data_IF_302153731411
#
_entry.id   IF_302153731411
#
_cell.length_a   1.000
_cell.length_b   1.000
_cell.length_c   1.000
_cell.angle_alpha   90.00
_cell.angle_beta   90.00
_cell.angle_gamma   90.00
#
_symmetry.space_group_name_H-M   'P 1'
#
loop_
_entity.id
_entity.type
_entity.pdbx_description
1 polymer ?
#
# COMPACT_ATOMS: atom_id res chain seq x y z
N UNK A 1 1.24 -26.01 10.19
CA UNK A 1 0.58 -25.39 9.20
C UNK A 1 -0.59 -24.84 8.61
N UNK A 2 -2.01 -25.10 9.53
CA UNK A 2 -3.07 -25.07 9.35
C UNK A 2 -3.33 -24.05 10.05
N UNK A 3 -2.85 -23.08 10.85
CA UNK A 3 -3.35 -21.77 11.78
C UNK A 3 -2.93 -20.58 11.13
N UNK A 4 -2.09 -20.81 9.79
CA UNK A 4 -1.50 -19.51 8.96
C UNK A 4 -2.81 -19.16 8.49
N UNK A 5 -3.58 -20.23 7.11
CA UNK A 5 -4.54 -19.90 6.67
C UNK A 5 -5.49 -20.01 6.92
N UNK A 6 -6.29 -19.69 7.99
CA UNK A 6 -6.87 -19.84 8.55
C UNK A 6 -7.43 -17.93 8.97
N UNK A 7 -5.88 -17.34 9.68
CA UNK A 7 -6.30 -16.29 10.07
C UNK A 7 -6.04 -15.19 8.36
N UNK A 8 -5.66 -15.82 7.68
CA UNK A 8 -5.87 -15.26 6.36
C UNK A 8 -6.92 -15.22 5.50
N UNK A 9 -7.61 -16.11 5.74
CA UNK A 9 -8.83 -15.93 4.99
C UNK A 9 -10.03 -15.46 6.13
N UNK A 10 -10.19 -15.28 7.66
CA UNK A 10 -10.73 -13.98 8.47
C UNK A 10 -10.30 -12.66 8.05
N UNK A 11 -9.07 -12.20 7.79
CA UNK A 11 -8.55 -10.77 7.65
C UNK A 11 -9.63 -10.72 5.99
N UNK A 12 -9.84 -11.45 4.90
CA UNK A 12 -10.53 -10.94 3.90
C UNK A 12 -11.89 -11.18 3.84
N UNK A 13 -11.98 -11.59 4.53
CA UNK A 13 -14.07 -11.88 4.89
C UNK A 13 -14.06 -10.30 5.37
N UNK A 14 -13.27 -10.24 6.69
CA UNK A 14 -13.58 -8.49 7.00
C UNK A 14 -13.42 -7.69 6.31
N UNK A 15 -12.30 -7.25 5.65
CA UNK A 15 -12.52 -6.52 4.09
C UNK A 15 -13.46 -6.87 3.40
N UNK A 16 -13.54 -7.41 2.64
CA UNK A 16 -14.53 -7.93 2.19
C UNK A 16 -16.38 -7.26 2.27
N UNK A 17 -16.41 -7.28 3.74
CA UNK A 17 -17.77 -7.24 4.41
C UNK A 17 -17.51 -5.45 4.47
N UNK A 18 -16.25 -4.99 4.50
CA UNK A 18 -16.60 -3.85 5.06
C UNK A 18 -16.35 -2.45 3.68
N UNK A 19 -15.78 -3.02 2.42
CA UNK A 19 -15.83 -2.89 1.42
C UNK A 19 -18.21 -3.00 1.10
N UNK A 20 -18.29 -3.75 1.10
CA UNK A 20 -19.55 -4.31 0.48
C UNK A 20 -20.20 -3.03 1.41
N UNK A 21 -20.41 -3.03 2.64
CA UNK A 21 -20.87 -2.32 3.77
C UNK A 21 -20.91 -0.97 2.98
N UNK A 22 -19.41 -0.45 2.84
CA UNK A 22 -19.54 0.76 2.34
C UNK A 22 -20.39 1.62 1.52
N UNK A 23 -20.04 0.62 0.00
CA UNK A 23 -21.35 0.40 -1.02
C UNK A 23 -22.41 0.78 -0.64
N UNK A 24 -23.41 -0.15 0.45
CA UNK A 24 -24.76 -0.70 0.82
C UNK A 24 -25.33 0.93 1.43
N UNK A 25 -24.19 1.17 2.56
CA UNK A 25 -24.57 2.19 2.58
C UNK A 25 -24.57 3.40 1.88
N UNK A 26 -23.54 4.02 1.13
CA UNK A 26 -23.66 4.81 0.18
C UNK A 26 -24.41 5.09 -0.92
N UNK A 27 -25.63 3.86 -1.30
CA UNK A 27 -26.42 4.23 -1.89
C UNK A 27 -27.97 4.09 -1.08
N UNK A 28 -27.87 3.36 0.08
CA UNK A 28 -29.18 3.53 0.85
C UNK A 28 -28.89 5.34 1.02
N UNK A 29 -28.18 5.80 1.62
CA UNK A 29 -28.19 7.34 2.01
C UNK A 29 -28.28 8.01 0.72
N UNK A 30 -28.34 7.66 -0.34
CA UNK A 30 -28.64 8.57 -1.32
C UNK A 30 -28.07 9.04 -2.79
N UNK A 31 -26.37 7.69 -2.68
CA UNK A 31 -25.60 7.86 -3.37
C UNK A 31 -26.51 7.68 -4.83
N UNK A 32 -26.28 8.26 -6.06
CA UNK A 32 -26.82 7.66 -7.48
C UNK A 32 -25.83 6.39 -7.93
N UNK A 33 -24.21 6.85 -7.61
CA UNK A 33 -23.66 5.82 -7.65
C UNK A 33 -22.19 5.53 -7.07
N UNK A 34 -21.49 4.60 -6.37
CA UNK A 34 -20.72 4.57 -5.55
C UNK A 34 -19.70 3.78 -5.65
N UNK A 35 -18.31 4.27 -5.06
CA UNK A 35 -17.18 2.95 -5.40
C UNK A 35 -16.40 3.20 -4.12
N UNK A 36 -16.10 1.79 -3.81
CA UNK A 36 -15.03 1.96 -2.40
C UNK A 36 -13.47 1.06 -2.35
N UNK A 37 -12.84 1.66 -2.04
CA UNK A 37 -10.98 1.09 -2.82
C UNK A 37 -10.90 1.28 -1.43
N UNK A 38 -10.23 -0.20 -0.98
CA UNK A 38 -9.45 -0.74 0.34
C UNK A 38 -7.80 -0.95 0.32
N UNK A 39 -6.80 -0.13 0.45
CA UNK A 39 -5.42 -0.80 0.97
C UNK A 39 -5.09 -0.85 1.61
N UNK A 40 -4.36 -2.19 1.80
CA UNK A 40 -3.49 -2.55 3.48
C UNK A 40 -2.24 -2.74 2.97
N UNK A 41 -1.32 -1.70 3.30
CA UNK A 41 0.28 -1.70 2.57
C UNK A 41 0.88 -2.33 4.17
N UNK A 42 1.76 -3.46 3.95
CA UNK A 42 2.60 -3.48 5.11
C UNK A 42 3.72 -3.56 4.47
N UNK A 43 4.30 -2.47 5.01
CA UNK A 43 6.31 -2.57 5.20
C UNK A 43 7.28 -3.28 6.36
N UNK A 44 7.92 -4.24 5.81
CA UNK A 44 9.21 -4.73 6.96
C UNK A 44 10.52 -3.75 5.87
N UNK A 45 10.99 -3.02 6.84
CA UNK A 45 12.09 -2.44 6.40
C UNK A 45 13.23 -2.62 7.11
N UNK A 46 14.49 -2.37 6.31
CA UNK A 46 15.52 -2.73 7.27
C UNK A 46 16.65 -1.41 6.98
N UNK A 47 17.19 -0.13 7.27
CA UNK A 47 18.29 0.88 6.96
C UNK A 47 19.83 0.60 7.35
N UNK A 48 20.27 0.86 6.30
CA UNK A 48 22.02 1.30 6.78
C UNK A 48 22.32 3.03 6.43
N UNK A 49 23.03 3.28 7.29
CA UNK A 49 23.67 4.62 7.19
C UNK A 49 24.94 4.69 7.49
N UNK A 50 25.99 4.81 6.92
CA UNK A 50 27.48 5.03 6.56
C UNK A 50 27.73 3.48 7.04
N UNK A 51 27.50 2.50 5.97
CA UNK A 51 27.64 1.35 6.01
C UNK A 51 27.35 0.57 7.57
N UNK A 52 26.40 0.79 8.30
CA UNK A 52 25.99 0.39 9.55
C UNK A 52 25.00 0.28 9.58
N UNK A 53 24.11 -0.94 9.96
CA UNK A 53 22.73 -0.62 10.21
C UNK A 53 22.06 0.18 11.30
N UNK A 54 20.81 0.86 11.18
CA UNK A 54 20.45 1.84 11.89
C UNK A 54 18.96 1.57 11.83
N UNK A 55 18.01 1.21 11.18
CA UNK A 55 16.42 1.00 11.23
C UNK A 55 16.50 -0.33 11.23
N UNK A 56 15.53 -1.27 12.42
CA UNK A 56 14.49 -2.34 11.43
C UNK A 56 13.44 -1.77 12.28
N UNK A 57 12.16 -1.95 11.19
CA UNK A 57 10.47 -1.47 11.56
C UNK A 57 9.77 -2.03 10.50
N UNK A 58 8.39 -2.78 11.27
CA UNK A 58 7.64 -2.57 10.16
C UNK A 58 5.93 -1.67 10.71
N UNK A 59 6.02 -1.31 9.67
CA UNK A 59 4.86 -0.57 9.28
C UNK A 59 3.36 -1.25 8.59
N UNK A 60 2.59 -0.71 9.16
CA UNK A 60 0.78 -1.16 7.99
C UNK A 60 0.15 -0.17 8.50
N UNK A 61 -0.26 0.27 7.10
CA UNK A 61 -1.14 1.12 6.56
C UNK A 61 -2.13 0.65 5.94
N UNK A 62 -3.06 1.34 6.16
CA UNK A 62 -4.95 1.29 5.93
C UNK A 62 -5.25 2.35 5.40
N UNK A 63 -5.71 2.72 4.16
CA UNK A 63 -6.60 3.30 3.07
C UNK A 63 -7.93 3.01 2.90
N UNK A 64 -9.03 3.65 2.93
CA UNK A 64 -10.13 3.13 2.75
C UNK A 64 -10.14 4.57 2.09
N UNK A 65 -11.06 4.24 0.86
CA UNK A 65 -11.14 6.03 -0.67
C UNK A 65 -12.24 5.49 -0.71
N UNK A 66 -13.57 6.36 -0.36
CA UNK A 66 -14.73 6.70 -1.05
C UNK A 66 -15.22 7.80 -2.01
N UNK A 67 -15.88 7.03 -2.64
CA UNK A 67 -16.75 7.96 -3.66
C UNK A 67 -17.68 7.95 -3.84
N UNK A 68 -18.68 8.97 -3.92
CA UNK A 68 -20.20 8.95 -3.99
C UNK A 68 -19.86 9.94 -5.25
N UNK A 69 -21.49 9.42 -6.21
CA UNK A 69 -21.83 10.68 -6.91
C UNK A 69 -23.57 10.64 -6.98
N UNK A 70 -23.69 11.89 -6.77
CA UNK A 70 -25.23 12.22 -6.61
C UNK A 70 -25.44 13.29 -7.84
N UNK A 71 -26.78 12.93 -8.72
CA UNK A 71 -26.88 13.66 -9.71
C UNK A 71 -25.37 14.32 -11.07
N UNK A 72 -24.68 13.78 -10.85
CA UNK A 72 -23.46 14.46 -11.64
C UNK A 72 -22.53 15.33 -10.98
N UNK A 73 -22.61 14.94 -9.58
CA UNK A 73 -21.75 15.66 -8.36
C UNK A 73 -20.63 14.64 -7.91
N UNK A 74 -19.67 14.64 -8.21
CA UNK A 74 -18.59 13.96 -7.17
C UNK A 74 -18.19 14.90 -6.17
N UNK A 75 -17.72 13.48 -5.20
CA UNK A 75 -17.00 13.74 -4.24
C UNK A 75 -16.01 12.27 -3.99
N UNK A 76 -15.02 12.54 -3.27
CA UNK A 76 -14.08 11.36 -2.79
C UNK A 76 -13.69 11.64 -1.24
N UNK A 77 -13.57 10.73 -0.62
CA UNK A 77 -12.96 10.93 0.70
C UNK A 77 -12.28 9.91 0.95
N UNK A 78 -11.21 10.26 2.09
CA UNK A 78 -10.19 9.40 2.49
C UNK A 78 -9.53 9.28 3.83
N UNK A 79 -9.56 7.88 4.21
CA UNK A 79 -9.69 7.70 5.42
C UNK A 79 -8.78 6.62 5.85
N UNK A 80 -7.83 6.33 7.10
CA UNK A 80 -6.98 5.42 7.12
C UNK A 80 -7.37 4.82 8.83
N UNK A 81 -8.62 4.38 8.95
CA UNK A 81 -9.39 4.05 10.03
C UNK A 81 -10.82 3.59 9.61
N UNK A 82 -11.00 2.02 9.97
CA UNK A 82 -12.25 0.55 9.95
C UNK A 82 -12.70 1.02 11.13
N UNK A 83 -12.63 1.74 11.90
CA UNK A 83 -13.42 1.60 12.57
C UNK A 83 -15.16 1.99 12.22
N UNK A 84 -16.42 1.26 12.72
CA UNK A 84 -17.50 1.67 12.19
C UNK A 84 -17.80 3.25 12.61
N UNK A 85 -17.63 3.51 13.26
CA UNK A 85 -18.01 5.16 13.33
C UNK A 85 -17.14 6.23 12.71
N UNK A 86 -15.99 5.80 11.92
CA UNK A 86 -15.00 6.76 11.54
C UNK A 86 -15.69 6.38 10.00
N UNK A 87 -16.24 5.06 9.41
CA UNK A 87 -16.68 4.62 8.35
C UNK A 87 -18.26 5.92 8.38
N UNK A 88 -18.52 5.22 9.07
CA UNK A 88 -20.44 6.06 8.91
C UNK A 88 -20.04 7.74 8.65
N UNK A 89 -19.26 8.19 9.52
CA UNK A 89 -19.15 9.85 9.41
C UNK A 89 -18.38 9.75 7.94
N UNK A 90 -17.46 9.38 7.79
CA UNK A 90 -16.68 9.55 6.14
C UNK A 90 -18.04 9.30 5.33
N UNK A 91 -18.83 8.10 5.57
CA UNK A 91 -19.86 7.81 4.26
C UNK A 91 -20.97 9.47 4.55
N UNK A 92 -21.12 9.86 5.42
CA UNK A 92 -22.07 10.92 5.33
C UNK A 92 -21.36 12.63 5.04
N UNK A 93 -19.63 12.08 5.90
CA UNK A 93 -19.29 13.74 4.52
C UNK A 93 -18.73 13.57 3.46
N UNK A 94 -18.89 12.47 2.81
CA UNK A 94 -18.30 12.64 1.59
C UNK A 94 -20.08 12.68 0.48
N UNK A 95 -21.03 12.23 1.14
CA UNK A 95 -22.35 12.84 0.68
C UNK A 95 -22.74 13.90 0.29
N UNK A 96 -22.21 14.56 1.71
CA UNK A 96 -22.38 16.30 1.61
C UNK A 96 -21.44 16.67 1.02
N UNK A 97 -20.45 16.68 0.46
CA UNK A 97 -19.56 16.92 -0.34
C UNK A 97 -19.58 16.90 -1.96
N UNK A 98 -20.38 15.37 -2.05
CA UNK A 98 -20.63 15.21 -3.25
C UNK A 98 -21.79 16.39 -3.56
N UNK A 99 -22.82 16.50 -2.78
CA UNK A 99 -24.17 17.49 -2.91
C UNK A 99 -23.37 18.96 -3.35
N UNK A 100 -22.54 19.39 -2.56
CA UNK A 100 -21.94 20.96 -2.60
C UNK A 100 -21.10 20.60 -3.62
N UNK A 101 -20.62 19.75 -4.57
CA UNK A 101 -19.85 19.88 -5.67
C UNK A 101 -20.35 19.97 -6.61
N UNK A 102 -19.48 20.79 -8.20
CA UNK A 102 -19.75 21.41 -9.26
C UNK A 102 -20.82 19.69 -9.94
N UNK A 103 -21.72 20.14 -10.66
CA UNK A 103 -22.43 19.31 -11.73
C UNK A 103 -21.24 19.26 -12.77
N UNK A 104 -21.23 17.51 -13.31
CA UNK A 104 -20.62 17.55 -14.66
C UNK A 104 -21.04 16.05 -14.97
N UNK A 105 -21.25 16.18 -16.29
CA UNK A 105 -22.19 15.14 -16.76
C UNK A 105 -21.18 13.76 -17.33
N UNK A 106 -20.13 14.53 -17.39
CA UNK A 106 -18.73 13.08 -17.04
C UNK A 106 -18.49 12.40 -16.06
N UNK A 107 -18.84 13.24 -15.04
CA UNK A 107 -18.28 11.98 -13.87
C UNK A 107 -19.69 10.35 -13.46
N UNK A 108 -18.57 9.77 -13.46
CA UNK A 108 -19.15 8.57 -13.70
C UNK A 108 -18.34 7.35 -12.86
N UNK A 109 -18.48 6.23 -12.75
CA UNK A 109 -18.30 4.79 -12.62
C UNK A 109 -18.03 4.01 -13.51
N UNK A 110 -16.73 2.84 -13.33
CA UNK A 110 -16.96 2.29 -14.39
C UNK A 110 -17.71 0.86 -14.70
N UNK A 111 -17.62 1.11 -15.74
CA UNK A 111 -18.71 0.03 -16.00
C UNK A 111 -18.98 -1.37 -15.57
N UNK A 112 -19.66 -2.33 -15.31
CA UNK A 112 -20.00 -3.94 -15.15
C UNK A 112 -18.77 -4.27 -15.45
N UNK A 113 -17.70 -5.00 -14.87
CA UNK A 113 -16.94 -5.90 -15.09
C UNK A 113 -16.79 -7.31 -14.25
N UNK A 114 -16.78 -8.56 -14.49
CA UNK A 114 -16.38 -10.15 -14.05
C UNK A 114 -15.71 -9.75 -13.23
N UNK A 115 -15.84 -10.13 -11.74
CA UNK A 115 -15.01 -10.53 -10.42
C UNK A 115 -13.82 -10.96 -10.84
N UNK A 116 -12.70 -10.21 -10.73
CA UNK A 116 -11.55 -10.96 -11.00
C UNK A 116 -10.56 -10.58 -9.36
N UNK A 117 -9.49 -11.88 -9.64
CA UNK A 117 -8.42 -11.86 -8.16
C UNK A 117 -6.99 -11.91 -8.91
N UNK A 118 -6.19 -10.93 -8.48
CA UNK A 118 -5.03 -10.90 -8.94
C UNK A 118 -3.69 -11.25 -7.61
N UNK A 119 -3.25 -11.95 -7.92
CA UNK A 119 -1.65 -12.45 -6.81
C UNK A 119 -0.28 -12.52 -7.51
N UNK A 120 0.62 -11.84 -6.96
CA UNK A 120 1.75 -11.89 -7.83
C UNK A 120 2.90 -12.10 -6.35
N UNK A 121 4.12 -12.57 -6.29
CA UNK A 121 5.23 -12.29 -5.54
C UNK A 121 4.67 -13.44 -4.31
N UNK A 122 5.49 -13.32 -3.27
CA UNK A 122 5.52 -14.29 -2.64
C UNK A 122 4.47 -13.24 -1.51
N UNK A 123 3.89 -13.51 -0.50
CA UNK A 123 2.25 -13.37 0.47
C UNK A 123 3.31 -13.28 1.88
N UNK A 124 4.65 -13.39 2.12
CA UNK A 124 5.03 -13.03 3.31
C UNK A 124 6.66 -12.42 3.20
N UNK A 125 7.01 -11.79 3.76
CA UNK A 125 8.64 -11.34 3.62
C UNK A 125 9.12 -12.20 5.05
N UNK A 126 10.75 -12.87 4.73
CA UNK A 126 11.49 -13.18 5.62
C UNK A 126 12.59 -12.39 6.37
N UNK A 127 12.30 -11.61 7.40
CA UNK A 127 13.14 -10.85 8.16
C UNK A 127 14.72 -11.19 8.43
N UNK A 128 14.38 -12.12 8.81
CA UNK A 128 15.76 -12.52 9.11
C UNK A 128 17.02 -12.75 8.38
N UNK A 129 16.23 -13.34 6.97
CA UNK A 129 16.90 -13.84 5.79
C UNK A 129 17.08 -12.51 5.03
N UNK A 130 16.37 -11.24 5.07
CA UNK A 130 16.62 -9.90 4.97
C UNK A 130 17.76 -9.40 5.72
N UNK A 131 17.62 -9.57 6.89
CA UNK A 131 18.88 -9.20 7.87
C UNK A 131 20.38 -9.84 7.41
N UNK A 132 20.67 -10.90 7.16
CA UNK A 132 21.21 -11.95 6.88
C UNK A 132 22.04 -11.34 5.67
N UNK A 133 21.19 -10.99 4.64
CA UNK A 133 21.62 -10.82 3.25
C UNK A 133 21.73 -9.22 3.45
N UNK A 134 21.53 -8.13 4.36
CA UNK A 134 21.76 -7.05 4.39
C UNK A 134 23.25 -7.00 5.28
N UNK A 135 23.32 -7.32 5.74
CA UNK A 135 24.77 -7.75 6.81
C UNK A 135 25.80 -8.29 5.72
N UNK A 136 25.32 -9.16 4.98
CA UNK A 136 26.20 -9.63 4.37
C UNK A 136 26.81 -8.70 3.14
N UNK A 137 25.51 -7.76 2.58
CA UNK A 137 25.82 -6.47 1.72
C UNK A 137 27.05 -5.87 2.07
N UNK A 138 26.45 -5.23 3.35
CA UNK A 138 27.47 -4.27 3.67
C UNK A 138 28.94 -4.67 4.38
N UNK A 139 29.04 -5.75 5.03
CA UNK A 139 30.43 -6.56 5.20
C UNK A 139 31.17 -6.54 3.74
N UNK A 140 30.53 -7.14 2.72
CA UNK A 140 31.18 -7.20 1.48
C UNK A 140 31.84 -6.10 0.55
N UNK A 141 30.93 -5.02 0.71
CA UNK A 141 30.85 -3.80 0.04
C UNK A 141 32.31 -2.95 1.30
N UNK A 142 32.35 -3.47 2.57
CA UNK A 142 33.37 -2.94 3.30
C UNK A 142 34.94 -2.99 2.44
N UNK A 143 34.18 -4.79 2.09
CA UNK A 143 35.60 -5.40 2.31
C UNK A 143 36.54 -5.29 1.14
N UNK A 144 35.14 -5.53 0.00
CA UNK A 144 35.80 -5.63 -1.22
C UNK A 144 35.90 -4.08 -2.07
N UNK A 145 35.34 -3.13 -2.14
CA UNK A 145 34.98 -1.87 -2.09
C UNK A 145 35.86 -0.44 -1.21
N UNK A 146 37.08 -0.57 -0.29
CA UNK A 146 37.21 -0.33 0.82
C UNK A 146 37.59 1.47 0.74
N UNK A 147 37.59 1.97 -0.91
CA UNK A 147 37.16 3.36 -1.21
C UNK A 147 35.70 3.91 -1.42
N UNK A 148 34.66 2.76 -0.76
CA UNK A 148 33.30 3.41 -1.49
C UNK A 148 32.69 3.18 -0.10
N UNK A 149 31.68 4.30 -0.21
CA UNK A 149 31.18 4.76 1.43
C UNK A 149 29.46 4.64 1.05
N UNK A 150 29.03 3.32 2.01
CA UNK A 150 27.54 3.11 1.69
C UNK A 150 27.41 4.22 2.29
N UNK A 151 26.36 5.19 2.02
CA UNK A 151 25.96 6.36 2.84
C UNK A 151 24.44 5.86 3.58
N UNK A 152 23.84 5.35 2.08
CA UNK A 152 22.21 5.08 2.40
C UNK A 152 22.00 3.89 2.06
N UNK A 153 21.57 2.69 2.71
CA UNK A 153 20.83 1.54 1.83
C UNK A 153 19.45 1.28 2.54
N UNK A 154 18.97 0.65 2.08
CA UNK A 154 17.14 0.61 2.68
C UNK A 154 17.46 -1.05 1.82
N UNK A 155 16.41 -1.78 2.68
CA UNK A 155 15.81 -3.38 2.31
C UNK A 155 14.72 -3.56 2.95
N UNK A 156 13.64 -3.95 1.76
CA UNK A 156 12.16 -3.81 2.47
C UNK A 156 11.80 -4.75 1.48
N UNK A 157 10.48 -5.72 2.55
CA UNK A 157 9.62 -6.47 1.91
C UNK A 157 8.25 -5.58 1.97
N UNK A 158 7.89 -5.43 1.15
CA UNK A 158 6.13 -4.68 0.64
C UNK A 158 5.31 -5.92 0.46
N UNK A 159 4.51 -5.84 1.06
CA UNK A 159 3.11 -6.68 0.82
C UNK A 159 1.84 -5.50 0.92
N UNK A 160 1.26 -5.79 -0.31
CA UNK A 160 0.31 -4.52 -0.51
C UNK A 160 -1.40 -5.84 -0.87
N UNK A 161 -2.54 -5.08 -0.03
CA UNK A 161 -3.87 -5.89 -0.41
C UNK A 161 -4.51 -4.92 -0.71
N UNK A 162 -6.03 -5.25 -1.96
CA UNK A 162 -6.64 -3.89 -2.66
C UNK A 162 -7.92 -4.95 -2.75
N UNK A 163 -8.62 -4.47 -2.30
CA UNK A 163 -9.94 -4.37 -2.80
C UNK A 163 -10.70 -2.84 -3.38
N UNK A 164 -11.36 -3.47 -4.43
CA UNK A 164 -12.13 -2.75 -5.19
C UNK A 164 -13.39 -3.45 -5.21
N UNK A 165 -14.63 -1.91 -5.13
CA UNK A 165 -15.94 -2.31 -5.40
C UNK A 165 -16.20 -1.23 -5.66
N UNK A 166 -17.64 -1.05 -6.79
CA UNK A 166 -18.68 -0.34 -6.94
C UNK A 166 -20.06 -0.42 -7.41
N UNK A 167 -20.91 0.36 -7.13
CA UNK A 167 -22.35 -0.09 -7.44
C UNK A 167 -22.84 -0.66 -8.97
N UNK A 168 -21.60 -0.36 -9.81
CA UNK A 168 -21.76 -1.31 -11.02
C UNK A 168 -21.59 -2.53 -11.08
N UNK A 169 -21.19 -3.38 -9.73
CA UNK A 169 -21.09 -4.44 -9.66
C UNK A 169 -19.49 -5.08 -9.89
N UNK A 170 -18.56 -4.38 -10.09
CA UNK A 170 -16.55 -4.49 -10.26
C UNK A 170 -16.68 -4.57 -8.95
N UNK A 171 -16.25 -6.19 -8.66
CA UNK A 171 -15.59 -6.45 -7.64
C UNK A 171 -13.72 -7.22 -8.04
N UNK A 172 -13.14 -6.18 -7.37
CA UNK A 172 -11.49 -6.60 -7.89
C UNK A 172 -10.80 -6.81 -6.15
N UNK A 173 -9.76 -7.90 -6.34
CA UNK A 173 -9.30 -8.05 -5.37
C UNK A 173 -7.75 -8.41 -5.99
N UNK A 174 -6.52 -7.78 -5.02
CA UNK A 174 -5.12 -8.11 -5.55
C UNK A 174 -4.06 -7.95 -4.36
N UNK A 175 -3.73 -9.08 -4.66
CA UNK A 175 -2.54 -9.21 -3.63
C UNK A 175 -1.17 -9.09 -3.95
N UNK A 176 -0.27 -7.95 -4.11
CA UNK A 176 1.40 -8.29 -4.94
C UNK A 176 2.18 -8.04 -3.07
N UNK A 177 3.31 -8.77 -3.29
CA UNK A 177 4.36 -8.74 -2.36
C UNK A 177 5.72 -8.75 -3.37
N UNK A 178 6.63 -8.23 -3.01
CA UNK A 178 7.81 -8.19 -3.42
C UNK A 178 8.92 -7.04 -2.61
N UNK A 179 9.85 -8.01 -2.52
CA UNK A 179 11.25 -7.25 -2.02
C UNK A 179 11.68 -6.06 -2.96
N UNK A 180 11.93 -4.73 -2.37
CA UNK A 180 13.24 -3.60 -3.17
C UNK A 180 14.38 -3.59 -1.87
N UNK A 181 15.68 -3.05 -2.87
CA UNK A 181 16.96 -2.65 -2.69
C UNK A 181 16.72 -1.87 -3.20
N UNK A 182 17.33 -0.59 -2.08
CA UNK A 182 18.33 0.87 -2.57
C UNK A 182 19.44 1.02 -2.06
N UNK A 183 20.39 1.94 -2.45
CA UNK A 183 22.17 1.74 -1.79
C UNK A 183 22.13 3.00 -2.89
N UNK A 184 22.78 4.19 -1.71
CA UNK A 184 23.18 5.39 -2.31
C UNK A 184 24.87 5.56 -1.88
N UNK A 185 25.26 5.45 -2.84
CA UNK A 185 27.15 5.37 -1.95
C UNK A 185 27.96 6.70 -2.89
N UNK A 186 29.39 6.88 -2.36
CA UNK A 186 30.06 7.81 -2.75
C UNK A 186 31.23 7.20 -2.56
N UNK A 187 32.48 7.34 -3.29
CA UNK A 187 33.67 6.77 -3.53
C UNK A 187 34.97 7.99 -2.99
N UNK A 188 35.96 7.73 -1.76
CA UNK A 188 36.92 8.60 -1.83
C UNK A 188 38.32 8.10 -1.81
N UNK A 189 38.96 8.87 -2.54
CA UNK A 189 40.94 8.70 -2.37
C UNK A 189 41.14 9.88 -2.58
N UNK A 190 41.87 9.96 -1.23
CA UNK A 190 42.57 11.06 -0.45
C UNK A 190 41.34 12.16 -0.49
N UNK A 191 41.70 13.32 -1.27
CA UNK A 191 40.94 14.44 -1.15
C UNK A 191 39.82 14.14 -2.40
N UNK A 192 39.78 13.24 -3.01
CA UNK A 192 39.17 13.41 -4.00
C UNK A 192 37.69 12.34 -3.97
N UNK A 193 36.55 12.64 -3.75
CA UNK A 193 35.51 12.45 -3.32
C UNK A 193 34.52 12.63 -4.61
N UNK A 194 33.66 11.45 -5.70
CA UNK A 194 32.53 11.29 -6.41
C UNK A 194 31.59 11.77 -5.73
N UNK A 195 30.61 12.15 -7.07
CA UNK A 195 29.14 12.53 -6.42
C UNK A 195 28.29 11.20 -6.46
N UNK A 196 27.32 11.21 -5.57
CA UNK A 196 26.06 10.05 -5.15
C UNK A 196 26.09 9.66 -6.19
N UNK A 197 25.93 8.19 -6.40
CA UNK A 197 25.60 7.38 -7.10
C UNK A 197 24.76 5.95 -6.88
N UNK A 198 23.68 5.26 -7.21
CA UNK A 198 22.75 4.74 -7.04
C UNK A 198 22.84 3.14 -7.48
N UNK A 199 22.41 2.60 -6.86
CA UNK A 199 21.60 0.91 -7.36
C UNK A 199 20.82 0.80 -6.25
N UNK A 200 20.13 -0.24 -7.00
CA UNK A 200 18.61 -0.66 -6.64
C UNK A 200 17.99 -1.81 -7.39
N UNK A 201 17.24 -2.17 -7.19
CA UNK A 201 16.15 -2.90 -7.69
C UNK A 201 14.77 -3.34 -7.23
N UNK A 202 13.60 -3.32 -7.96
CA UNK A 202 11.91 -3.82 -7.19
C UNK A 202 11.55 -5.53 -7.59
#
# INVERSE_FOLDING_TARGET
MSSNLTNNTQRQEKYDECTQYCIDTLLQKGASKASCSLSIKKNQELNAAHGQMTLNRTTNNITLILKAIIKHKIATLVVNNLDKDTIDNAIDEVLILANSSKDDVANDISLFQEAQEFSSGPVTGDINKMYDLFANYLSYSKETYPKTIIEEAMFEFIKSINYFRNSNKVDFFAQKGYYSFFSMFTSKEGTNISSFNYNGFD
#
